data_IF_560819328930
#
_entry.id   IF_560819328930
#
_cell.length_a   1.000
_cell.length_b   1.000
_cell.length_c   1.000
_cell.angle_alpha   90.00
_cell.angle_beta   90.00
_cell.angle_gamma   90.00
#
_symmetry.space_group_name_H-M   'P 1'
#
loop_
_entity.id
_entity.type
_entity.pdbx_description
1 polymer ?
#
# COMPACT_ATOMS: atom_id res chain seq x y z
N UNK A 1 -21.73 -2.43 10.51
CA UNK A 1 -20.89 -2.23 11.12
C UNK A 1 -19.88 -2.59 10.82
N UNK A 2 -18.39 -1.80 10.93
CA UNK A 2 -17.27 -2.61 9.95
C UNK A 2 -16.59 -3.16 11.38
N UNK A 3 -16.06 -4.38 11.14
CA UNK A 3 -14.49 -4.78 12.37
C UNK A 3 -13.64 -4.74 11.63
N UNK A 4 -12.28 -3.97 12.66
CA UNK A 4 -11.10 -3.72 12.35
C UNK A 4 -10.03 -4.71 12.68
N UNK A 5 -9.33 -5.51 12.19
CA UNK A 5 -8.53 -6.47 12.42
C UNK A 5 -6.88 -5.87 11.85
N UNK A 6 -5.95 -6.40 13.06
CA UNK A 6 -4.53 -5.82 12.53
C UNK A 6 -3.69 -6.79 11.86
N UNK A 7 -4.53 -7.23 11.29
CA UNK A 7 -3.84 -8.10 10.08
C UNK A 7 -3.44 -7.57 8.77
N UNK A 8 -2.61 -7.68 8.11
CA UNK A 8 -2.66 -7.76 5.98
C UNK A 8 -3.60 -8.62 5.73
N UNK A 9 -4.52 -8.55 4.94
CA UNK A 9 -5.26 -9.38 3.99
C UNK A 9 -4.49 -10.37 3.24
N UNK A 10 -3.53 -9.95 2.71
CA UNK A 10 -2.18 -10.63 1.86
C UNK A 10 -0.89 -10.46 2.83
N UNK A 11 0.01 -11.84 3.06
CA UNK A 11 1.24 -11.50 3.82
C UNK A 11 1.71 -10.97 2.84
N UNK A 12 3.16 -9.88 3.38
CA UNK A 12 3.91 -9.44 2.41
C UNK A 12 5.25 -9.38 2.78
N UNK A 13 6.16 -9.80 2.12
CA UNK A 13 7.68 -10.07 2.73
C UNK A 13 8.41 -9.03 1.45
N UNK A 14 8.92 -8.06 2.73
CA UNK A 14 10.29 -6.96 1.74
C UNK A 14 11.57 -7.07 2.41
N UNK A 15 12.15 -7.89 1.34
CA UNK A 15 13.82 -8.36 1.82
C UNK A 15 14.71 -7.23 1.67
N UNK A 16 14.17 -6.45 0.50
CA UNK A 16 15.05 -4.63 0.50
C UNK A 16 15.13 -3.68 0.75
N UNK A 17 14.96 -2.51 0.92
CA UNK A 17 14.68 -1.47 0.89
C UNK A 17 15.07 -0.50 -0.66
N UNK A 18 13.90 -0.23 -0.76
CA UNK A 18 13.56 0.29 -2.46
C UNK A 18 12.86 1.62 -2.47
N UNK A 19 13.54 3.01 -2.31
CA UNK A 19 12.69 4.43 -2.01
C UNK A 19 12.13 4.78 -3.55
N UNK A 20 12.87 4.34 -4.35
CA UNK A 20 12.14 4.38 -5.96
C UNK A 20 10.71 3.82 -6.18
N UNK A 21 10.71 2.47 -5.78
CA UNK A 21 9.73 1.54 -5.79
C UNK A 21 8.60 2.52 -4.68
N UNK A 22 8.48 2.77 -3.58
CA UNK A 22 8.21 2.55 -2.36
C UNK A 22 7.22 4.23 -3.22
N UNK A 23 7.79 5.20 -3.33
CA UNK A 23 7.32 6.59 -4.65
C UNK A 23 6.53 6.79 -5.00
N UNK A 24 6.49 4.99 -6.40
CA UNK A 24 5.36 4.98 -7.14
C UNK A 24 4.15 4.46 -6.57
N UNK A 25 4.52 3.92 -5.31
CA UNK A 25 3.09 2.70 -4.75
C UNK A 25 2.74 3.85 -4.10
N UNK A 26 3.07 4.90 -3.35
CA UNK A 26 2.62 5.69 -2.65
C UNK A 26 1.37 6.73 -3.77
N UNK A 27 1.80 6.63 -4.98
CA UNK A 27 0.67 7.13 -5.97
C UNK A 27 -0.47 6.67 -6.31
N UNK A 28 -0.38 5.33 -5.66
CA UNK A 28 -1.28 4.34 -6.32
C UNK A 28 -2.94 4.14 -5.16
N UNK A 29 -2.55 5.08 -3.91
CA UNK A 29 -3.40 5.29 -2.55
C UNK A 29 -3.45 6.92 -2.77
N UNK A 30 -2.42 7.81 -2.92
CA UNK A 30 -3.32 8.87 -2.99
C UNK A 30 -2.53 9.98 -4.30
N UNK A 31 -2.59 9.69 -5.07
CA UNK A 31 -2.19 10.09 -6.37
C UNK A 31 -3.52 10.57 -7.25
N UNK A 32 -3.50 11.48 -8.28
CA UNK A 32 -5.03 12.15 -9.11
C UNK A 32 -5.85 11.14 -10.33
N UNK A 33 -4.72 9.94 -9.95
CA UNK A 33 -5.51 9.01 -11.17
C UNK A 33 -5.98 7.84 -10.08
N UNK A 34 -6.15 8.21 -9.05
CA UNK A 34 -6.99 7.38 -7.37
C UNK A 34 -8.59 7.89 -8.02
N UNK A 35 -8.95 7.28 -9.36
CA UNK A 35 -10.18 7.63 -9.40
C UNK A 35 -11.11 6.45 -9.35
N UNK A 36 -12.37 6.27 -8.88
CA UNK A 36 -13.46 5.09 -8.15
C UNK A 36 -13.86 4.63 -9.63
#
# INVERSE_FOLDING_TARGET
MWNYEKRLQYPVNITTPNAKLAQFIMSQYGGPDCHN
#
